data_IF_605994076932
#
_entry.id   IF_605994076932
#
_cell.length_a   1.000
_cell.length_b   1.000
_cell.length_c   1.000
_cell.angle_alpha   90.00
_cell.angle_beta   90.00
_cell.angle_gamma   90.00
#
_symmetry.space_group_name_H-M   'P 1'
#
loop_
_entity.id
_entity.type
_entity.pdbx_description
1 polymer ?
#
# COMPACT_ATOMS: atom_id res chain seq x y z
N UNK A 1 -22.11 26.19 38.20
CA UNK A 1 -22.60 24.73 38.12
C UNK A 1 -22.10 25.51 36.20
N UNK A 2 -20.95 24.49 35.95
CA UNK A 2 -20.32 24.58 34.26
C UNK A 2 -21.50 24.17 34.01
N UNK A 3 -21.89 25.06 32.53
CA UNK A 3 -22.97 24.69 31.61
C UNK A 3 -22.93 23.32 31.18
N UNK A 4 -23.74 22.40 30.85
CA UNK A 4 -23.55 21.28 29.65
C UNK A 4 -22.93 21.32 28.35
N UNK A 5 -23.05 22.71 27.70
CA UNK A 5 -22.70 22.67 26.91
C UNK A 5 -21.36 22.72 26.98
N UNK A 6 -20.19 23.35 27.44
CA UNK A 6 -18.66 23.23 27.58
C UNK A 6 -17.95 22.39 28.12
N UNK A 7 -18.93 21.31 28.99
CA UNK A 7 -18.45 19.75 29.03
C UNK A 7 -18.10 18.93 27.85
N UNK A 8 -19.66 19.16 26.94
CA UNK A 8 -20.00 18.36 25.99
C UNK A 8 -18.45 18.38 24.77
N UNK A 9 -18.26 19.96 24.50
CA UNK A 9 -17.53 20.51 23.82
C UNK A 9 -15.70 20.07 24.42
N UNK A 10 -15.57 19.99 25.48
CA UNK A 10 -14.22 19.59 26.02
C UNK A 10 -14.02 18.35 25.72
N UNK A 11 -15.25 17.18 25.84
CA UNK A 11 -15.28 15.76 25.79
C UNK A 11 -15.13 15.35 24.45
N UNK A 12 -15.88 16.35 23.19
CA UNK A 12 -15.40 16.22 21.81
C UNK A 12 -14.18 16.80 21.53
N UNK A 13 -13.59 17.43 21.84
CA UNK A 13 -12.17 17.90 21.61
C UNK A 13 -10.79 16.98 21.88
N UNK A 14 -11.27 16.06 23.31
CA UNK A 14 -10.36 14.92 23.47
C UNK A 14 -10.49 13.80 23.07
N UNK A 15 -11.81 13.53 22.47
CA UNK A 15 -11.50 11.92 21.58
C UNK A 15 -11.35 12.55 20.29
N UNK A 16 -10.67 13.24 19.34
CA UNK A 16 -10.03 13.72 18.62
C UNK A 16 -9.04 12.32 18.03
N UNK A 17 -10.03 11.38 17.50
CA UNK A 17 -8.26 10.31 17.18
C UNK A 17 -7.82 11.06 15.98
N UNK A 18 -6.17 10.93 16.19
CA UNK A 18 -5.71 11.21 14.65
C UNK A 18 -4.63 10.41 14.64
N UNK A 19 -4.73 9.77 12.79
CA UNK A 19 -4.04 9.29 11.91
C UNK A 19 -2.55 9.65 12.19
N UNK A 20 -1.97 9.04 11.61
CA UNK A 20 -0.46 9.30 11.74
C UNK A 20 -0.04 10.31 10.81
N UNK A 21 -0.57 10.85 9.71
CA UNK A 21 -0.53 11.33 8.82
C UNK A 21 -1.40 13.26 8.88
N UNK A 22 -0.50 14.10 8.74
CA UNK A 22 -0.91 14.85 8.50
C UNK A 22 -0.81 15.98 6.89
N UNK A 23 -1.60 17.06 6.76
CA UNK A 23 -1.49 17.87 5.25
C UNK A 23 -0.51 18.37 5.01
N UNK A 24 0.19 18.81 6.15
CA UNK A 24 1.39 19.38 5.50
C UNK A 24 2.54 18.57 5.37
N UNK A 25 2.47 17.59 5.86
CA UNK A 25 3.41 16.29 5.76
C UNK A 25 3.43 16.18 4.12
N UNK A 26 2.17 16.00 3.68
CA UNK A 26 1.73 15.42 2.17
C UNK A 26 2.26 16.77 0.96
N UNK A 27 2.16 17.99 2.24
CA UNK A 27 2.43 19.18 0.95
C UNK A 27 4.01 19.76 0.98
N UNK A 28 5.18 18.39 1.91
CA UNK A 28 6.45 18.64 1.38
C UNK A 28 6.90 17.89 0.00
N UNK A 29 5.79 17.28 -0.63
CA UNK A 29 6.42 16.55 -1.65
C UNK A 29 5.82 17.34 -2.79
N UNK A 30 6.12 16.73 -3.50
CA UNK A 30 5.82 17.40 -5.34
C UNK A 30 4.62 16.18 -5.77
N UNK A 31 3.67 16.43 -5.13
CA UNK A 31 2.78 15.54 -5.54
C UNK A 31 1.95 15.97 -7.18
N UNK A 32 2.19 17.16 -7.58
CA UNK A 32 1.41 17.31 -8.96
C UNK A 32 2.20 16.54 -9.94
N UNK A 33 3.64 16.15 -9.53
CA UNK A 33 4.34 15.56 -10.49
C UNK A 33 3.86 13.32 -10.62
N UNK A 34 3.27 13.71 -9.25
CA UNK A 34 2.21 12.14 -9.40
C UNK A 34 0.88 11.67 -9.30
N UNK A 35 0.66 11.42 -10.55
CA UNK A 35 -0.76 11.40 -10.63
C UNK A 35 -1.42 9.73 -10.30
N UNK A 36 -0.72 8.64 -9.90
CA UNK A 36 -0.59 7.60 -9.08
C UNK A 36 -0.56 7.38 -8.11
N UNK A 37 -1.35 6.82 -7.15
CA UNK A 37 -1.05 6.44 -5.65
C UNK A 37 -0.93 4.91 -5.34
N UNK A 38 0.12 4.45 -4.67
CA UNK A 38 -0.03 2.74 -4.02
C UNK A 38 0.31 2.98 -2.67
N UNK A 39 -0.73 1.79 -2.13
CA UNK A 39 -0.75 1.45 -0.66
C UNK A 39 -0.29 0.67 -0.67
N UNK A 40 0.86 0.23 0.17
CA UNK A 40 1.31 -1.00 0.57
C UNK A 40 1.62 -1.58 2.20
N UNK A 41 0.99 -2.81 2.71
CA UNK A 41 1.34 -3.06 4.00
C UNK A 41 2.90 -2.35 4.79
N UNK A 42 3.29 -3.20 4.00
CA UNK A 42 5.14 -3.60 3.86
C UNK A 42 6.05 -3.15 3.37
N UNK A 43 7.35 -2.80 3.71
CA UNK A 43 8.07 -2.33 2.82
C UNK A 43 8.51 -3.33 2.24
N UNK A 44 8.67 -3.71 0.92
CA UNK A 44 9.19 -4.52 -0.28
C UNK A 44 7.59 -5.18 -1.11
N UNK A 45 6.60 -4.95 -0.66
CA UNK A 45 5.47 -5.08 -1.23
C UNK A 45 4.74 -4.67 -2.59
N UNK A 46 5.81 -3.25 -2.71
CA UNK A 46 5.21 -1.91 -3.45
C UNK A 46 6.49 -2.67 -4.94
N UNK A 47 7.24 -3.10 -4.51
CA UNK A 47 8.77 -3.63 -5.51
C UNK A 47 8.07 -5.43 -6.11
N UNK A 48 7.03 -5.96 -5.22
CA UNK A 48 7.19 -7.90 -5.40
C UNK A 48 6.42 -7.58 -6.07
N UNK A 49 4.61 -6.58 -5.88
CA UNK A 49 3.54 -6.81 -6.49
C UNK A 49 3.20 -5.35 -7.46
N UNK A 50 4.07 -4.56 -6.93
CA UNK A 50 4.07 -3.16 -8.13
C UNK A 50 5.22 -3.15 -9.31
N UNK A 51 6.40 -3.27 -9.18
CA UNK A 51 8.01 -2.93 -9.09
C UNK A 51 8.19 -2.79 -11.13
N UNK A 52 7.20 -3.75 -11.56
CA UNK A 52 6.89 -3.06 -13.17
C UNK A 52 6.45 -1.86 -13.38
N UNK A 53 5.25 -2.05 -12.43
CA UNK A 53 4.31 -0.40 -12.76
C UNK A 53 5.06 0.89 -11.87
N UNK A 54 5.72 0.59 -10.97
CA UNK A 54 6.88 1.89 -10.66
C UNK A 54 7.73 2.74 -11.67
N UNK A 55 7.98 1.24 -12.75
CA UNK A 55 9.68 1.63 -13.77
C UNK A 55 8.75 2.62 -14.61
N UNK A 56 7.09 2.96 -14.93
CA UNK A 56 6.33 3.44 -15.77
C UNK A 56 6.18 5.23 -15.01
N UNK A 57 6.80 5.46 -13.55
CA UNK A 57 6.74 6.39 -12.52
C UNK A 57 5.42 7.05 -12.87
N UNK A 58 5.64 8.11 -11.81
CA UNK A 58 4.31 8.96 -11.99
C UNK A 58 3.56 8.49 -10.40
N UNK A 59 4.27 7.61 -9.73
CA UNK A 59 3.40 7.04 -8.34
C UNK A 59 3.88 7.91 -7.17
N UNK A 60 2.92 7.98 -6.43
CA UNK A 60 3.18 8.39 -4.91
C UNK A 60 3.10 7.09 -3.84
N UNK A 61 3.98 6.43 -3.14
CA UNK A 61 4.06 5.53 -2.62
C UNK A 61 4.22 5.17 -1.16
N UNK A 62 2.78 4.91 -0.99
CA UNK A 62 2.58 4.88 1.00
C UNK A 62 2.79 3.59 1.40
N UNK A 63 3.57 3.29 2.43
CA UNK A 63 3.42 2.49 3.05
C UNK A 63 3.02 2.42 4.71
N UNK A 64 2.27 2.00 4.87
CA UNK A 64 1.43 1.39 6.08
C UNK A 64 2.30 0.67 7.57
N UNK A 65 3.33 0.42 7.59
CA UNK A 65 4.24 0.16 8.38
C UNK A 65 5.52 0.18 8.76
N UNK A 66 6.14 -0.21 9.55
CA UNK A 66 7.87 -0.23 9.25
C UNK A 66 8.35 1.40 9.40
N UNK A 67 7.80 2.26 9.58
CA UNK A 67 8.33 3.70 9.55
C UNK A 67 9.08 4.14 10.62
N UNK A 68 9.06 3.83 11.50
CA UNK A 68 10.16 3.29 13.10
C UNK A 68 11.40 2.73 12.69
N UNK A 69 11.41 1.53 11.98
CA UNK A 69 12.13 0.55 11.72
C UNK A 69 13.07 0.69 10.78
N UNK A 70 14.62 1.45 11.47
CA UNK A 70 15.73 2.53 10.54
C UNK A 70 16.00 1.49 9.60
N UNK A 71 16.35 0.36 8.71
CA UNK A 71 17.05 -0.55 8.24
C UNK A 71 15.62 -1.01 6.61
N UNK A 72 14.39 -1.25 7.43
CA UNK A 72 13.32 -1.41 6.81
C UNK A 72 13.01 0.09 5.74
N UNK A 73 13.17 1.08 6.22
CA UNK A 73 12.51 2.53 5.64
C UNK A 73 13.97 2.80 4.80
N UNK A 74 15.22 2.64 5.29
CA UNK A 74 16.54 2.93 4.29
C UNK A 74 16.10 2.14 3.09
N UNK A 75 15.63 0.63 3.49
CA UNK A 75 15.39 -0.18 2.02
C UNK A 75 14.55 0.32 0.97
N UNK A 76 13.11 0.57 1.93
CA UNK A 76 12.32 1.07 1.03
C UNK A 76 12.57 2.21 0.25
N UNK A 77 12.98 3.51 0.57
CA UNK A 77 13.34 5.02 0.05
C UNK A 77 14.46 4.61 -0.97
N UNK A 78 15.35 3.90 -0.34
CA UNK A 78 16.23 3.54 -1.81
C UNK A 78 15.65 2.42 -2.33
N UNK A 79 14.86 1.68 -2.32
CA UNK A 79 13.73 1.14 -3.40
C UNK A 79 12.66 2.32 -4.48
N UNK A 80 12.88 3.12 -3.80
CA UNK A 80 11.42 4.43 -4.54
C UNK A 80 12.93 5.01 -5.24
N UNK A 81 13.78 5.42 -4.93
CA UNK A 81 14.53 5.89 -5.78
C UNK A 81 15.24 5.38 -7.18
N UNK A 82 15.36 4.16 -6.74
CA UNK A 82 15.77 3.16 -8.05
C UNK A 82 14.45 3.33 -8.99
N UNK A 83 13.37 3.31 -8.51
CA UNK A 83 12.57 3.54 -9.55
C UNK A 83 12.31 4.48 -9.97
N UNK A 84 12.27 6.11 -9.26
CA UNK A 84 12.38 7.25 -9.15
C UNK A 84 11.21 7.69 -9.06
N UNK A 85 10.41 6.81 -7.74
CA UNK A 85 9.24 7.36 -7.32
C UNK A 85 9.52 8.26 -6.26
N UNK A 86 8.20 8.78 -5.32
CA UNK A 86 8.30 9.19 -4.39
C UNK A 86 7.43 8.51 -3.04
N UNK A 87 7.40 8.47 -1.79
CA UNK A 87 6.75 8.07 -0.77
C UNK A 87 6.71 8.25 0.60
N UNK A 88 6.22 8.24 1.20
CA UNK A 88 6.14 7.70 2.74
C UNK A 88 5.94 6.77 3.25
N UNK A 89 6.03 6.59 4.83
CA UNK A 89 6.45 5.51 5.30
C UNK A 89 5.46 5.75 7.02
N UNK A 90 4.16 5.03 7.39
CA UNK A 90 3.69 5.39 8.56
C UNK A 90 4.39 4.13 9.28
N UNK A 91 4.02 4.14 10.40
CA UNK A 91 4.39 3.20 11.46
C UNK A 91 3.46 2.59 12.85
N UNK A 92 2.94 2.14 11.89
CA UNK A 92 1.61 1.36 12.02
C UNK A 92 2.08 0.18 12.66
N UNK A 93 2.21 -0.85 13.73
CA UNK A 93 2.56 -1.68 13.76
C UNK A 93 2.22 -3.22 13.40
N UNK A 94 3.66 -4.01 12.97
CA UNK A 94 3.74 -4.97 12.38
C UNK A 94 3.43 -6.08 12.83
N UNK A 95 4.46 -6.30 14.20
CA UNK A 95 4.05 -7.16 15.10
C UNK A 95 3.63 -6.66 16.55
N UNK A 96 2.83 -6.81 17.27
CA UNK A 96 2.73 -6.68 18.60
C UNK A 96 2.69 -8.42 19.61
N UNK A 97 3.46 -7.87 20.60
CA UNK A 97 3.63 -9.20 21.32
C UNK A 97 4.46 -10.63 20.29
N UNK A 98 4.83 -10.02 19.22
CA UNK A 98 5.59 -11.47 18.85
C UNK A 98 4.72 -12.01 17.93
N UNK A 99 3.70 -11.61 17.22
CA UNK A 99 2.47 -11.50 17.00
C UNK A 99 2.40 -10.43 15.55
N UNK A 100 1.99 -10.91 14.15
CA UNK A 100 1.46 -10.46 13.52
C UNK A 100 0.10 -9.31 13.90
N UNK A 101 0.12 -8.28 14.19
CA UNK A 101 -1.05 -6.81 14.48
C UNK A 101 -1.92 -7.08 13.83
N UNK A 102 -3.45 -7.15 14.01
CA UNK A 102 -4.51 -6.94 13.25
C UNK A 102 -5.14 -6.15 13.05
N UNK A 103 -4.45 -4.94 13.47
CA UNK A 103 -4.68 -3.28 13.46
C UNK A 103 -6.37 -3.02 14.60
N UNK A 104 -6.44 -4.00 14.98
CA UNK A 104 -8.02 -3.75 15.42
C UNK A 104 -8.06 -2.56 16.40
N UNK A 105 -7.00 -2.05 17.05
CA UNK A 105 -7.09 -0.78 17.65
C UNK A 105 -6.70 0.57 16.80
N UNK A 106 -6.01 -0.26 16.22
CA UNK A 106 -5.52 1.15 15.06
C UNK A 106 -6.74 1.85 13.44
N UNK A 107 -7.51 0.83 13.35
CA UNK A 107 -8.27 0.64 12.20
C UNK A 107 -8.81 2.28 12.00
N UNK A 108 -9.36 3.20 13.08
CA UNK A 108 -10.14 4.26 13.19
C UNK A 108 -9.01 5.31 12.68
N UNK A 109 -7.44 5.52 13.34
CA UNK A 109 -6.16 6.15 12.62
C UNK A 109 -6.10 5.61 11.44
N UNK A 110 -5.87 4.60 10.64
CA UNK A 110 -5.55 4.34 9.50
C UNK A 110 -6.61 5.06 8.42
N UNK A 111 -7.52 4.44 8.52
CA UNK A 111 -8.78 5.25 7.75
C UNK A 111 -8.50 6.39 7.82
N UNK A 112 -8.65 7.56 8.96
CA UNK A 112 -8.45 8.92 8.84
C UNK A 112 -7.05 9.26 8.01
N UNK A 113 -5.58 8.35 7.77
CA UNK A 113 -4.59 8.56 7.11
C UNK A 113 -5.09 8.31 5.59
N UNK A 114 -5.93 7.21 5.19
CA UNK A 114 -6.73 6.93 4.10
C UNK A 114 -6.90 8.04 3.24
N UNK A 115 -8.27 8.35 4.26
CA UNK A 115 -9.44 9.58 3.94
C UNK A 115 -8.15 10.55 3.27
N UNK A 116 -7.09 11.47 4.03
CA UNK A 116 -6.34 12.43 3.70
C UNK A 116 -6.02 11.99 2.79
N UNK A 117 -5.10 10.95 2.23
CA UNK A 117 -4.28 10.71 0.84
C UNK A 117 -5.22 10.14 -0.25
N UNK A 118 -6.41 9.70 -0.05
CA UNK A 118 -7.01 9.40 -1.13
C UNK A 118 -7.85 10.78 -1.41
N UNK A 119 -8.09 11.85 -0.11
CA UNK A 119 -9.16 12.83 -1.04
C UNK A 119 -7.73 13.89 -0.79
N UNK A 120 -6.53 13.96 -0.93
CA UNK A 120 -5.62 14.86 -0.64
C UNK A 120 -5.68 15.59 -2.16
N UNK A 121 -6.09 14.65 -3.52
CA UNK A 121 -5.65 15.57 -4.78
C UNK A 121 -6.69 14.09 -5.46
N UNK A 122 -7.17 14.35 -6.83
CA UNK A 122 -7.78 13.52 -7.25
C UNK A 122 -6.75 12.36 -8.26
N UNK A 123 -6.38 11.67 -7.59
CA UNK A 123 -5.49 10.22 -8.10
C UNK A 123 -6.16 9.71 -9.49
N UNK A 124 -5.58 9.18 -10.72
CA UNK A 124 -5.46 8.74 -12.14
C UNK A 124 -5.75 7.44 -11.62
N UNK A 125 -5.19 6.82 -10.86
CA UNK A 125 -4.97 5.50 -10.37
C UNK A 125 -4.36 5.16 -8.89
N UNK A 126 -5.36 4.44 -8.16
CA UNK A 126 -4.94 3.91 -6.88
C UNK A 126 -4.67 2.20 -6.86
N UNK A 127 -3.91 2.23 -6.52
CA UNK A 127 -2.78 0.21 -6.28
C UNK A 127 -3.12 0.07 -5.06
N UNK A 128 -3.17 -1.16 -4.58
CA UNK A 128 -3.42 -1.86 -2.95
C UNK A 128 -2.98 -2.78 -3.32
N UNK A 129 -3.07 -4.01 -2.37
CA UNK A 129 -3.37 -5.18 -2.09
C UNK A 129 -4.80 -5.77 -2.63
N UNK A 130 -4.91 -7.48 -2.85
CA UNK A 130 -6.12 -7.88 -3.40
C UNK A 130 -6.70 -8.32 -1.69
N UNK A 131 -8.47 -8.28 -2.06
CA UNK A 131 -8.80 -9.01 -0.88
C UNK A 131 -8.64 -9.99 -0.26
N UNK A 132 -7.75 -10.83 -1.03
CA UNK A 132 -7.48 -12.36 -0.83
C UNK A 132 -6.23 -12.13 0.20
N UNK A 133 -5.03 -10.90 0.24
CA UNK A 133 -3.94 -10.59 0.72
C UNK A 133 -2.85 -11.27 0.26
N UNK A 134 -2.80 -11.48 -1.07
CA UNK A 134 -1.95 -12.20 -2.36
C UNK A 134 -1.99 -13.92 -1.22
N UNK A 135 -1.27 -14.31 -0.90
CA UNK A 135 -1.10 -15.40 -0.22
C UNK A 135 -2.04 -15.31 1.42
N UNK A 136 -2.66 -14.53 1.43
CA UNK A 136 -3.61 -14.71 2.66
C UNK A 136 -3.10 -13.85 4.29
N UNK A 137 -2.05 -13.03 3.87
CA UNK A 137 -1.65 -11.96 4.79
C UNK A 137 -2.70 -11.06 5.50
N UNK A 138 -2.83 -10.85 6.90
CA UNK A 138 -3.67 -10.48 7.48
C UNK A 138 -3.80 -8.85 6.99
N UNK A 139 -2.05 -8.05 6.82
CA UNK A 139 -2.53 -6.70 6.72
C UNK A 139 -2.38 -6.74 5.56
N UNK A 140 -2.04 -7.60 4.69
CA UNK A 140 -2.33 -6.98 3.02
C UNK A 140 -4.33 -7.18 3.02
N UNK A 141 -4.92 -8.48 3.47
CA UNK A 141 -6.16 -8.27 3.71
C UNK A 141 -7.02 -6.92 3.81
N UNK A 142 -6.12 -6.35 5.39
CA UNK A 142 -6.78 -5.40 6.35
C UNK A 142 -6.53 -4.12 4.97
N UNK A 143 -5.50 -3.88 4.57
CA UNK A 143 -4.81 -2.69 3.67
C UNK A 143 -5.62 -2.75 2.51
N UNK A 144 -6.42 -4.15 1.84
CA UNK A 144 -7.25 -4.31 0.60
C UNK A 144 -8.34 -3.56 0.81
N UNK A 145 -9.10 -4.01 2.50
CA UNK A 145 -10.38 -3.78 2.75
C UNK A 145 -10.44 -2.31 3.23
N UNK A 146 -9.46 -1.85 3.80
CA UNK A 146 -10.07 -0.35 4.60
C UNK A 146 -9.58 0.72 3.15
N UNK A 147 -8.60 -0.21 2.28
CA UNK A 147 -8.26 1.32 1.20
C UNK A 147 -9.34 0.71 0.37
N UNK A 148 -10.40 -0.22 -0.07
CA UNK A 148 -11.37 -0.26 -0.51
C UNK A 148 -12.96 0.29 -0.02
N UNK A 149 -12.60 0.24 1.34
CA UNK A 149 -14.06 1.36 1.91
C UNK A 149 -13.69 3.19 1.83
N UNK A 150 -12.50 3.17 2.07
CA UNK A 150 -12.45 4.64 1.85
C UNK A 150 -12.84 5.16 0.60
N UNK A 151 -12.43 4.35 -0.37
CA UNK A 151 -12.16 4.80 -1.70
C UNK A 151 -14.05 4.76 -2.37
N UNK A 152 -14.50 3.53 -2.01
CA UNK A 152 -15.88 3.47 -2.36
C UNK A 152 -17.01 4.99 -1.73
N UNK A 153 -16.35 5.54 -1.02
CA UNK A 153 -16.96 6.94 -0.80
C UNK A 153 -16.08 7.90 -1.27
N UNK A 154 -15.18 8.14 -1.15
CA UNK A 154 -14.03 9.42 -1.60
C UNK A 154 -14.71 9.51 -3.26
N UNK A 155 -14.42 7.96 -4.02
CA UNK A 155 -14.10 7.78 -5.44
C UNK A 155 -15.81 7.58 -6.10
N UNK A 156 -17.04 7.88 -5.45
CA UNK A 156 -18.02 7.32 -5.84
C UNK A 156 -18.04 7.35 -7.17
N UNK A 157 -18.77 6.01 -7.91
CA UNK A 157 -18.90 5.76 -9.56
C UNK A 157 -17.74 5.84 -10.47
N UNK A 158 -16.45 5.89 -9.83
CA UNK A 158 -14.85 5.54 -10.59
C UNK A 158 -14.75 4.72 -10.51
N UNK A 159 -14.09 4.78 -11.76
CA UNK A 159 -13.24 2.59 -12.12
C UNK A 159 -11.82 3.25 -12.39
N UNK A 160 -10.96 3.33 -10.90
CA UNK A 160 -9.35 3.81 -10.69
C UNK A 160 -9.03 3.02 -9.56
N UNK A 161 -9.42 2.66 -8.82
CA UNK A 161 -8.85 1.43 -7.63
C UNK A 161 -8.59 0.05 -8.26
N UNK A 162 -7.14 -0.54 -8.43
CA UNK A 162 -6.71 -1.67 -9.09
C UNK A 162 -5.75 -2.36 -7.83
N UNK A 163 -6.41 -3.30 -7.55
CA UNK A 163 -5.53 -4.49 -6.83
C UNK A 163 -4.33 -5.08 -7.09
N UNK A 164 -3.45 -5.58 -6.36
CA UNK A 164 -2.37 -6.52 -7.01
C UNK A 164 -2.88 -7.86 -7.57
N UNK A 165 -2.00 -8.35 -8.42
CA UNK A 165 -2.83 -9.76 -9.16
C UNK A 165 -2.66 -10.86 -8.10
N UNK A 166 -3.86 -12.12 -8.45
CA UNK A 166 -3.79 -12.74 -7.96
C UNK A 166 -2.52 -13.69 -7.44
N UNK A 167 -2.40 -14.53 -6.44
CA UNK A 167 -0.89 -14.88 -6.02
C UNK A 167 -1.84 -16.24 -6.47
N UNK A 168 -0.18 -17.16 -7.22
CA UNK A 168 -0.23 -18.82 -7.37
C UNK A 168 0.55 -19.55 -7.14
N UNK A 169 0.50 -20.45 -6.11
CA UNK A 169 1.58 -21.32 -5.59
C UNK A 169 2.63 -21.77 -6.90
N UNK A 170 3.28 -22.37 -6.38
CA UNK A 170 4.54 -22.82 -7.44
C UNK A 170 3.60 -23.93 -8.62
N UNK A 171 2.99 -25.07 -7.81
CA UNK A 171 2.36 -26.02 -8.19
C UNK A 171 1.20 -25.39 -9.30
N UNK A 172 0.68 -24.49 -8.93
CA UNK A 172 -0.63 -23.69 -9.54
C UNK A 172 -0.35 -23.04 -10.59
N UNK A 173 0.55 -22.51 -10.68
CA UNK A 173 1.09 -21.66 -11.56
C UNK A 173 1.21 -22.08 -13.00
N UNK A 174 1.31 -23.17 -13.33
CA UNK A 174 1.68 -23.61 -14.52
C UNK A 174 0.17 -24.14 -15.02
N UNK A 175 -0.49 -23.99 -14.11
CA UNK A 175 -2.25 -24.31 -14.82
C UNK A 175 -2.83 -22.93 -15.37
N UNK A 176 -2.10 -21.62 -14.82
CA UNK A 176 -2.83 -20.63 -14.91
C UNK A 176 -1.67 -19.31 -16.14
N UNK A 177 -0.69 -19.93 -16.09
CA UNK A 177 0.36 -18.97 -16.81
C UNK A 177 0.21 -18.65 -18.01
N UNK A 178 -0.47 -19.37 -18.93
CA UNK A 178 -0.96 -18.65 -20.34
C UNK A 178 -1.88 -17.65 -20.43
N UNK A 179 -2.58 -17.69 -19.22
CA UNK A 179 -3.75 -16.55 -18.96
C UNK A 179 -3.12 -15.48 -18.26
N UNK A 180 -1.62 -15.24 -18.52
CA UNK A 180 -1.39 -14.51 -17.49
C UNK A 180 -0.45 -13.60 -18.42
N UNK A 181 -0.38 -12.36 -18.50
CA UNK A 181 0.70 -11.61 -18.99
C UNK A 181 1.57 -11.18 -18.45
N UNK A 182 2.82 -11.43 -19.39
CA UNK A 182 4.21 -11.50 -18.27
C UNK A 182 4.94 -9.76 -18.39
N UNK A 183 5.50 -9.27 -17.52
CA UNK A 183 6.05 -7.88 -17.77
C UNK A 183 7.57 -8.16 -18.50
N UNK A 184 8.01 -7.20 -19.32
CA UNK A 184 8.60 -7.27 -20.40
C UNK A 184 9.81 -7.39 -20.20
N UNK A 185 11.12 -8.23 -20.65
CA UNK A 185 12.32 -9.05 -20.07
C UNK A 185 12.96 -7.96 -19.16
N UNK A 186 13.30 -7.02 -19.85
CA UNK A 186 13.82 -5.29 -18.95
C UNK A 186 13.25 -4.99 -17.67
N UNK A 187 11.71 -4.73 -17.77
CA UNK A 187 10.96 -4.68 -17.12
C UNK A 187 11.21 -5.52 -15.62
N UNK A 188 10.99 -6.80 -15.96
CA UNK A 188 11.64 -8.08 -15.13
C UNK A 188 12.61 -8.05 -14.35
N UNK A 189 13.89 -7.37 -15.06
CA UNK A 189 15.48 -7.61 -15.00
C UNK A 189 15.60 -6.41 -14.01
N UNK A 190 15.19 -5.02 -14.48
CA UNK A 190 15.36 -3.93 -13.63
C UNK A 190 14.52 -4.13 -12.48
N UNK A 191 13.53 -4.53 -11.78
CA UNK A 191 12.70 -5.40 -10.61
C UNK A 191 13.92 -6.25 -10.06
N UNK A 192 13.79 -7.24 -10.56
CA UNK A 192 14.35 -8.52 -10.22
C UNK A 192 15.82 -7.87 -9.59
N UNK A 193 16.76 -6.95 -10.61
CA UNK A 193 17.81 -6.51 -9.97
C UNK A 193 17.57 -5.14 -8.43
N UNK A 194 16.47 -4.23 -8.12
CA UNK A 194 16.54 -3.55 -7.23
C UNK A 194 15.79 -4.42 -6.04
N UNK A 195 15.33 -5.41 -6.23
CA UNK A 195 15.19 -6.22 -5.09
C UNK A 195 15.97 -7.08 -4.16
N UNK A 196 17.07 -7.82 -5.29
CA UNK A 196 18.30 -8.18 -4.71
C UNK A 196 19.00 -7.11 -4.31
N UNK A 197 19.21 -6.34 -4.36
CA UNK A 197 20.07 -4.98 -4.06
C UNK A 197 19.50 -4.25 -2.96
N UNK A 198 18.44 -4.13 -2.81
CA UNK A 198 18.10 -2.94 -2.05
C UNK A 198 17.44 -4.08 -0.77
N UNK A 199 16.49 -4.38 -0.57
CA UNK A 199 16.08 -5.88 0.72
C UNK A 199 16.57 -6.49 0.72
N UNK A 200 17.72 -6.37 1.55
CA UNK A 200 18.70 -7.55 1.84
C UNK A 200 18.41 -7.57 3.22
N UNK A 201 17.45 -7.05 3.62
CA UNK A 201 16.84 -7.50 5.32
C UNK A 201 15.94 -8.58 4.82
N UNK A 202 15.17 -8.56 3.71
CA UNK A 202 14.20 -9.36 3.80
C UNK A 202 14.59 -10.66 2.86
N UNK A 203 13.71 -11.64 2.88
CA UNK A 203 14.03 -13.15 2.05
C UNK A 203 12.71 -12.99 1.44
N UNK A 204 12.96 -12.34 0.06
CA UNK A 204 12.17 -12.33 -0.65
C UNK A 204 12.07 -13.61 -2.01
N UNK A 205 12.78 -14.33 -2.06
CA UNK A 205 13.09 -15.38 -2.51
C UNK A 205 11.98 -16.38 -2.97
N UNK A 206 11.01 -16.53 -2.02
CA UNK A 206 9.75 -17.26 -1.35
C UNK A 206 9.01 -16.79 -3.33
N UNK A 207 9.04 -15.74 -3.64
CA UNK A 207 7.89 -15.28 -4.77
C UNK A 207 8.68 -15.18 -5.71
N UNK A 208 9.59 -15.53 -6.08
CA UNK A 208 10.38 -15.51 -7.32
C UNK A 208 9.63 -16.00 -8.56
N UNK A 209 8.79 -17.16 -8.69
CA UNK A 209 8.08 -17.51 -9.04
C UNK A 209 6.99 -16.92 -9.77
N UNK A 210 6.31 -15.80 -8.78
CA UNK A 210 5.44 -14.81 -9.84
C UNK A 210 6.02 -13.62 -9.99
N UNK A 211 7.42 -12.56 -9.77
CA UNK A 211 7.98 -11.63 -10.06
C UNK A 211 7.51 -11.12 -11.03
N UNK A 212 7.41 -11.96 -13.07
CA UNK A 212 7.17 -11.94 -14.11
C UNK A 212 5.82 -11.30 -13.88
N UNK A 213 4.73 -11.18 -13.18
CA UNK A 213 3.19 -11.49 -13.45
C UNK A 213 2.81 -10.48 -12.26
N UNK A 214 2.63 -9.55 -12.74
CA UNK A 214 2.21 -8.20 -12.43
C UNK A 214 0.06 -7.72 -12.92
N UNK A 215 -0.44 -8.37 -12.78
CA UNK A 215 -1.97 -8.71 -13.62
C UNK A 215 -2.89 -8.67 -12.42
N UNK A 216 -2.72 -6.57 -12.32
CA UNK A 216 -3.34 -6.16 -11.59
C UNK A 216 -4.68 -5.84 -11.82
N UNK A 217 -5.94 -5.75 -10.80
CA UNK A 217 -7.29 -6.42 -11.82
C UNK A 217 -8.39 -4.96 -11.05
N UNK A 218 -8.73 -4.35 -11.83
CA UNK A 218 -9.98 -3.39 -10.67
C UNK A 218 -10.74 -3.79 -9.99
N UNK A 219 -11.06 -2.76 -9.24
CA UNK A 219 -12.05 -3.17 -7.84
C UNK A 219 -13.12 -3.60 -9.05
N UNK A 220 -13.69 -3.04 -9.71
CA UNK A 220 -14.82 -3.49 -10.96
C UNK A 220 -15.23 -5.36 -11.37
N UNK A 221 -13.48 -5.51 -11.88
CA UNK A 221 -13.55 -6.79 -12.13
C UNK A 221 -13.06 -7.98 -11.37
N UNK A 222 -12.74 -7.62 -10.19
CA UNK A 222 -12.37 -8.47 -9.08
C UNK A 222 -13.54 -9.18 -8.85
N UNK A 223 -13.11 -10.92 -8.69
CA UNK A 223 -14.44 -11.27 -8.47
C UNK A 223 -13.34 -12.85 -8.18
N UNK A 224 -14.31 -13.46 -6.66
CA UNK A 224 -13.18 -14.34 -5.66
C UNK A 224 -13.00 -15.77 -6.16
#
# INVERSE_FOLDING_TARGET
LPTETKVTSDIIKSNIIIGQLEKQTLDKYQLQNCNKLMIVAHPDDESLWGGGHLLDKGYFVVCLTNGNNTVRRSEFYAALKEYGCQGLMLSYPDLEGGKRSDWSKYTVKIVQDLELLLTYKKWDLIATHNPKGEYGHIQHRMTSQLVTDVYRYAYKGMNRLFYFGKYYKWNELPKVQNSLIPLSESKLERKTQIINTVYKSQDVKWDRHMMKYENWISFQAWRE
#
